data_IF_437240343976
#
_entry.id   IF_437240343976
#
_cell.length_a   1.000
_cell.length_b   1.000
_cell.length_c   1.000
_cell.angle_alpha   90.00
_cell.angle_beta   90.00
_cell.angle_gamma   90.00
#
_symmetry.space_group_name_H-M   'P 1'
#
loop_
_entity.id
_entity.type
_entity.pdbx_description
1 polymer ?
#
# COMPACT_ATOMS: atom_id res chain seq x y z
N UNK A 1 0.58 33.96 -11.01
CA UNK A 1 0.02 32.83 -11.16
C UNK A 1 1.24 31.80 -10.43
N UNK A 2 0.73 31.29 -9.25
CA UNK A 2 1.17 30.03 -8.75
C UNK A 2 0.92 28.66 -9.25
N UNK A 3 2.44 27.89 -9.63
CA UNK A 3 2.40 26.99 -10.59
C UNK A 3 3.22 25.64 -9.38
N UNK A 4 2.51 24.50 -8.86
CA UNK A 4 2.89 23.88 -8.22
C UNK A 4 3.25 22.81 -9.03
N UNK A 5 4.58 22.37 -9.20
CA UNK A 5 5.29 21.27 -9.89
C UNK A 5 6.01 20.18 -9.79
N UNK A 6 5.61 19.79 -8.23
CA UNK A 6 6.17 18.51 -7.53
C UNK A 6 5.25 17.67 -7.13
N UNK A 7 4.02 17.55 -7.96
CA UNK A 7 3.25 16.35 -8.12
C UNK A 7 3.98 14.89 -7.85
N UNK A 8 5.26 14.52 -8.00
CA UNK A 8 5.40 13.63 -7.40
C UNK A 8 5.52 12.90 -6.19
N UNK A 9 5.79 14.17 -5.36
CA UNK A 9 6.20 14.10 -4.01
C UNK A 9 4.71 14.00 -3.16
N UNK A 10 3.58 15.09 -3.40
CA UNK A 10 2.46 15.92 -2.61
C UNK A 10 1.15 15.80 -3.58
N UNK A 11 0.40 15.32 -3.76
CA UNK A 11 -0.90 16.02 -4.52
C UNK A 11 -2.18 16.94 -3.44
N UNK A 12 -2.27 17.75 -4.23
CA UNK A 12 -3.67 18.47 -3.34
C UNK A 12 -5.57 17.62 -3.46
N UNK A 13 -6.01 17.19 -2.29
CA UNK A 13 -6.57 16.51 -2.23
C UNK A 13 -7.91 16.86 -3.00
N UNK A 14 -8.81 16.17 -3.85
CA UNK A 14 -10.19 16.09 -4.59
C UNK A 14 -11.04 16.60 -3.66
N UNK A 15 -11.76 17.97 -4.20
CA UNK A 15 -12.82 18.02 -2.99
C UNK A 15 -14.04 16.75 -2.54
N UNK A 16 -14.12 16.38 -3.40
CA UNK A 16 -14.65 14.94 -2.81
C UNK A 16 -14.33 14.12 -2.14
N UNK A 17 -12.66 13.43 -1.94
CA UNK A 17 -11.54 13.00 -1.00
C UNK A 17 -12.58 13.55 0.11
N UNK A 18 -12.01 14.94 0.29
CA UNK A 18 -12.12 15.66 1.43
C UNK A 18 -13.19 15.43 2.36
N UNK A 19 -14.19 16.01 1.31
CA UNK A 19 -15.85 15.68 1.77
C UNK A 19 -16.27 14.15 2.54
N UNK A 20 -15.55 13.01 2.09
CA UNK A 20 -16.09 11.71 2.50
C UNK A 20 -14.86 11.46 3.53
N UNK A 21 -13.96 12.50 3.55
CA UNK A 21 -13.01 12.26 5.10
C UNK A 21 -13.63 13.26 6.17
N UNK A 22 -14.44 14.55 5.96
CA UNK A 22 -14.69 14.87 6.85
C UNK A 22 -16.04 13.87 7.60
N UNK A 23 -17.10 13.62 6.55
CA UNK A 23 -18.20 12.70 6.91
C UNK A 23 -17.63 11.54 7.95
N UNK A 24 -16.36 10.61 7.26
CA UNK A 24 -15.90 9.61 7.96
C UNK A 24 -15.70 9.83 9.64
N UNK A 25 -15.02 11.25 9.77
CA UNK A 25 -14.47 11.78 10.84
C UNK A 25 -15.54 12.46 11.62
N UNK A 26 -16.58 12.92 11.27
CA UNK A 26 -17.82 13.75 12.29
C UNK A 26 -18.83 12.54 12.51
N UNK A 27 -19.03 11.72 11.36
CA UNK A 27 -20.37 10.84 11.83
C UNK A 27 -20.25 9.64 11.85
N UNK A 28 -19.20 9.06 10.65
CA UNK A 28 -19.46 7.70 11.04
C UNK A 28 -17.86 6.78 11.12
N UNK A 29 -17.77 7.59 12.67
CA UNK A 29 -16.51 7.33 13.08
C UNK A 29 -15.85 5.98 13.49
N UNK A 30 -16.98 5.06 13.34
CA UNK A 30 -16.79 3.97 13.84
C UNK A 30 -16.00 2.84 13.65
N UNK A 31 -15.30 2.07 14.56
CA UNK A 31 -14.32 1.11 14.43
C UNK A 31 -14.74 -0.06 12.96
N UNK A 32 -13.97 -0.53 12.01
CA UNK A 32 -14.76 -0.94 11.17
C UNK A 32 -14.82 -2.47 11.84
N UNK A 33 -14.11 -3.12 13.11
CA UNK A 33 -13.99 -4.16 13.64
C UNK A 33 -15.45 -4.75 14.62
N UNK A 34 -16.09 -3.44 14.84
CA UNK A 34 -16.98 -3.50 15.99
C UNK A 34 -18.52 -3.88 14.78
N UNK A 35 -19.14 -4.80 16.08
CA UNK A 35 -20.51 -5.40 15.58
C UNK A 35 -21.63 -4.96 15.75
N UNK A 36 -21.58 -3.73 16.29
CA UNK A 36 -22.60 -2.74 15.95
C UNK A 36 -22.94 -2.01 15.00
N UNK A 37 -24.21 -1.35 14.83
CA UNK A 37 -24.31 -0.09 13.97
C UNK A 37 -23.62 0.16 13.14
N UNK A 38 -22.31 1.22 14.18
CA UNK A 38 -21.55 2.23 13.62
C UNK A 38 -20.15 1.65 12.97
N UNK A 39 -20.18 0.43 13.59
CA UNK A 39 -18.97 -0.44 13.13
C UNK A 39 -19.47 -0.73 11.62
N UNK A 40 -20.68 -1.40 11.45
CA UNK A 40 -20.94 -1.95 10.08
C UNK A 40 -21.15 -0.40 9.09
N UNK A 41 -21.22 0.57 9.41
CA UNK A 41 -21.12 1.44 8.81
C UNK A 41 -19.85 1.83 7.98
N UNK A 42 -18.95 1.83 8.86
CA UNK A 42 -17.19 2.18 8.77
C UNK A 42 -16.91 0.87 7.92
N UNK A 43 -17.39 -0.38 8.05
CA UNK A 43 -16.99 -1.30 7.68
C UNK A 43 -17.36 -1.12 5.81
N UNK A 44 -18.81 -0.60 5.94
CA UNK A 44 -18.62 -0.33 4.56
C UNK A 44 -18.26 0.58 3.34
N UNK A 45 -17.37 1.36 3.96
CA UNK A 45 -16.60 2.35 3.03
C UNK A 45 -15.16 2.02 2.95
N UNK A 46 -14.86 0.67 4.17
CA UNK A 46 -13.60 0.45 3.43
C UNK A 46 -13.79 -1.32 2.75
N UNK A 47 -15.41 -1.83 2.67
CA UNK A 47 -15.54 -2.70 1.72
C UNK A 47 -15.64 -2.54 -0.12
N UNK A 48 -16.26 -1.38 -0.16
CA UNK A 48 -16.54 -0.51 -1.17
C UNK A 48 -14.91 0.38 -1.91
N UNK A 49 -14.45 0.74 -0.89
CA UNK A 49 -13.11 0.97 -1.19
C UNK A 49 -12.47 -0.25 -1.72
N UNK A 50 -12.06 -1.59 -1.04
CA UNK A 50 -11.39 -2.11 -1.51
C UNK A 50 -12.42 -2.90 -2.83
N UNK A 51 -13.48 -3.00 -3.30
CA UNK A 51 -14.30 -3.53 -4.26
C UNK A 51 -13.70 -2.16 -5.10
N UNK A 52 -13.84 -1.54 -5.54
CA UNK A 52 -13.77 -0.06 -6.54
C UNK A 52 -12.12 -0.54 -6.62
N UNK A 53 -11.34 -0.26 -6.09
CA UNK A 53 -9.87 -0.76 -6.29
C UNK A 53 -9.46 -1.92 -7.13
N UNK A 54 -10.48 -3.16 -6.66
CA UNK A 54 -10.33 -4.68 -7.40
C UNK A 54 -11.09 -4.40 -8.60
N UNK A 55 -11.92 -3.36 -8.77
CA UNK A 55 -12.47 -3.17 -10.91
C UNK A 55 -11.59 -2.99 -11.06
N UNK A 56 -11.02 -1.88 -10.52
CA UNK A 56 -10.06 -1.02 -11.66
C UNK A 56 -8.68 -1.29 -11.80
N UNK A 57 -8.18 -2.66 -11.12
CA UNK A 57 -7.15 -3.63 -11.09
C UNK A 57 -7.79 -5.21 -11.71
N UNK A 58 -8.34 -5.03 -12.44
CA UNK A 58 -9.35 -6.10 -12.73
C UNK A 58 -9.09 -7.74 -11.81
N UNK A 59 -8.89 -7.92 -10.26
CA UNK A 59 -8.48 -7.85 -9.94
C UNK A 59 -9.74 -9.11 -8.48
N UNK A 60 -9.64 -9.90 -7.71
CA UNK A 60 -10.48 -9.76 -6.59
C UNK A 60 -10.34 -9.20 -5.38
N UNK A 61 -11.40 -8.85 -5.02
CA UNK A 61 -11.34 -7.89 -3.52
C UNK A 61 -10.70 -8.43 -2.37
N UNK A 62 -10.34 -9.74 -2.12
CA UNK A 62 -9.75 -10.36 -1.15
C UNK A 62 -8.25 -10.22 -1.73
N UNK A 63 -7.82 -10.33 -3.09
CA UNK A 63 -6.18 -9.73 -3.60
C UNK A 63 -5.77 -8.59 -3.07
N UNK A 64 -6.69 -7.68 -2.61
CA UNK A 64 -6.33 -5.83 -2.15
C UNK A 64 -6.00 -6.12 -0.38
N UNK A 65 -4.49 -5.66 0.01
CA UNK A 65 -4.33 -5.06 0.67
C UNK A 65 -4.52 -4.02 1.49
N UNK A 66 -4.93 -3.23 2.19
CA UNK A 66 -4.73 -1.91 2.82
C UNK A 66 -3.56 -1.95 3.63
N UNK A 67 -2.91 -1.14 3.28
CA UNK A 67 -1.57 -1.12 4.74
C UNK A 67 -1.83 0.43 5.20
N UNK A 68 -1.10 0.89 6.03
CA UNK A 68 -0.56 2.03 6.97
C UNK A 68 0.02 3.15 5.71
N UNK A 69 0.82 2.76 4.99
CA UNK A 69 1.54 3.28 3.98
C UNK A 69 2.38 2.72 3.06
N UNK A 70 3.18 3.42 1.77
CA UNK A 70 3.79 2.93 1.38
C UNK A 70 4.91 1.54 1.26
N UNK A 71 5.85 2.27 2.50
CA UNK A 71 6.60 1.73 3.36
C UNK A 71 6.28 0.01 3.79
N UNK A 72 4.91 -0.08 4.45
CA UNK A 72 4.20 -0.97 5.15
C UNK A 72 3.96 -2.28 3.34
N UNK A 73 3.48 -1.32 2.64
CA UNK A 73 3.07 -2.36 1.33
C UNK A 73 4.73 -2.87 0.29
N UNK A 74 5.33 -2.09 0.31
CA UNK A 74 6.58 -2.08 0.10
C UNK A 74 7.55 -4.02 0.59
N UNK A 75 7.45 -3.58 1.31
CA UNK A 75 7.62 -4.49 2.83
C UNK A 75 7.56 -5.91 2.88
N UNK A 76 6.22 -5.77 2.87
CA UNK A 76 5.23 -6.89 2.72
C UNK A 76 5.33 -7.56 1.32
N UNK A 77 5.21 -6.87 0.25
CA UNK A 77 5.57 -7.19 -1.19
C UNK A 77 6.86 -7.82 -1.10
N UNK A 78 7.43 -7.29 -0.89
CA UNK A 78 9.27 -7.42 -1.48
C UNK A 78 9.43 -8.75 -0.79
N UNK A 79 9.67 -9.08 1.03
CA UNK A 79 10.03 -9.53 1.76
C UNK A 79 9.15 -10.84 1.82
N UNK A 80 7.94 -10.65 1.63
CA UNK A 80 6.23 -11.71 1.51
C UNK A 80 6.06 -12.52 0.66
N UNK A 81 6.77 -12.10 -1.06
CA UNK A 81 7.02 -12.89 -2.18
C UNK A 81 8.39 -13.65 -2.07
N UNK A 82 9.50 -13.07 -1.66
CA UNK A 82 10.37 -13.83 -1.63
C UNK A 82 10.27 -14.74 -0.58
N UNK A 83 9.94 -14.60 0.89
CA UNK A 83 9.83 -15.82 1.70
C UNK A 83 9.26 -17.01 0.88
N UNK A 84 7.82 -16.86 0.77
CA UNK A 84 6.81 -17.50 -0.06
C UNK A 84 7.18 -18.66 -1.09
N UNK A 85 8.41 -18.11 -1.63
CA UNK A 85 8.74 -18.53 -3.01
C UNK A 85 10.34 -19.15 -2.90
N UNK A 86 11.24 -19.05 -1.92
CA UNK A 86 12.55 -19.73 -1.12
C UNK A 86 13.18 -21.00 -1.80
N UNK A 87 11.96 -21.34 -2.51
CA UNK A 87 12.38 -22.67 -2.92
C UNK A 87 12.48 -22.77 -3.70
N UNK A 88 12.34 -21.74 -4.99
CA UNK A 88 12.19 -21.61 -6.49
C UNK A 88 13.77 -20.76 -6.73
N UNK A 89 13.72 -19.95 -5.34
CA UNK A 89 15.77 -19.28 -5.84
C UNK A 89 15.89 -18.21 -4.51
N UNK A 90 16.71 -17.75 -4.27
CA UNK A 90 17.23 -16.49 -3.31
C UNK A 90 17.72 -15.68 -3.98
N UNK A 91 17.24 -15.11 -5.52
CA UNK A 91 17.99 -14.18 -6.05
C UNK A 91 17.05 -12.96 -6.45
N UNK A 92 17.16 -11.84 -6.09
CA UNK A 92 16.59 -10.96 -6.02
C UNK A 92 16.97 -9.51 -6.96
N UNK A 93 16.12 -9.02 -7.59
CA UNK A 93 16.73 -7.89 -8.78
C UNK A 93 16.21 -6.41 -7.99
N UNK A 94 16.97 -5.56 -8.32
CA UNK A 94 16.42 -4.12 -7.54
C UNK A 94 17.16 -3.17 -8.42
N UNK A 95 16.86 -1.72 -8.34
CA UNK A 95 17.90 -0.61 -9.17
C UNK A 95 18.41 0.07 -7.99
N UNK A 96 19.27 0.87 -8.39
CA UNK A 96 20.39 1.93 -7.54
C UNK A 96 19.54 2.88 -7.26
N UNK A 97 18.32 3.54 -7.49
CA UNK A 97 17.57 4.77 -7.63
C UNK A 97 16.28 4.85 -6.85
N UNK A 98 15.98 3.42 -6.15
CA UNK A 98 14.65 3.71 -5.41
C UNK A 98 14.78 4.44 -4.09
N UNK A 99 13.73 4.67 -4.02
CA UNK A 99 13.29 5.02 -2.76
C UNK A 99 13.75 3.76 -1.67
N UNK A 100 14.25 4.30 -0.36
CA UNK A 100 14.43 3.61 0.87
C UNK A 100 13.79 2.51 1.48
N UNK A 101 11.90 2.53 1.24
CA UNK A 101 11.22 1.57 0.96
C UNK A 101 11.70 0.43 0.62
N UNK A 102 12.20 0.25 -0.11
CA UNK A 102 12.48 -1.13 -1.22
C UNK A 102 14.07 -1.00 -1.01
N UNK A 103 15.05 -0.46 -0.61
CA UNK A 103 16.76 -1.00 -0.43
C UNK A 103 16.57 -1.60 0.95
N UNK A 104 15.90 -1.42 1.91
CA UNK A 104 15.44 -1.68 3.30
C UNK A 104 15.45 -3.13 2.96
N UNK A 105 14.08 -3.25 2.30
CA UNK A 105 13.63 -4.96 2.62
C UNK A 105 14.87 -6.41 1.64
N UNK A 106 16.11 -5.10 0.74
CA UNK A 106 16.17 -5.97 0.05
C UNK A 106 17.82 -6.61 1.17
N UNK A 107 18.60 -5.66 1.68
CA UNK A 107 19.12 -5.23 2.49
C UNK A 107 18.72 -6.54 3.81
N UNK A 108 17.71 -6.32 4.08
CA UNK A 108 17.04 -7.58 4.83
C UNK A 108 17.10 -9.14 4.37
N UNK A 109 16.97 -9.20 3.08
CA UNK A 109 16.93 -10.25 1.87
C UNK A 109 18.46 -10.65 1.86
N UNK A 110 19.23 -9.87 1.87
CA UNK A 110 20.53 -10.06 2.09
C UNK A 110 21.14 -10.89 3.68
N UNK A 111 20.34 -10.07 4.29
CA UNK A 111 20.77 -11.13 5.70
C UNK A 111 20.18 -12.15 6.44
N UNK A 112 19.26 -12.32 5.07
CA UNK A 112 18.45 -13.59 5.09
C UNK A 112 19.42 -14.66 4.15
N UNK A 113 20.07 -14.66 3.65
CA UNK A 113 20.80 -15.50 3.19
C UNK A 113 20.28 -15.28 1.02
N UNK A 114 19.58 -13.90 0.98
CA UNK A 114 19.60 -13.76 -0.83
C UNK A 114 20.37 -13.10 -1.16
N UNK A 115 21.30 -13.52 -2.56
CA UNK A 115 21.66 -12.33 -3.08
C UNK A 115 20.96 -11.39 -4.23
N UNK A 116 20.80 -10.16 -3.72
CA UNK A 116 20.44 -9.04 -3.96
C UNK A 116 21.33 -7.90 -5.69
N UNK A 117 20.88 -7.91 -6.77
CA UNK A 117 21.37 -7.38 -7.46
C UNK A 117 20.96 -6.14 -7.81
N UNK A 118 21.51 -4.85 -7.70
CA UNK A 118 21.50 -3.50 -7.72
C UNK A 118 22.09 -3.19 -9.26
N UNK A 119 20.78 -2.88 -10.15
CA UNK A 119 21.07 -2.57 -11.37
C UNK A 119 21.58 -1.03 -11.16
N UNK A 120 22.77 -0.78 -12.33
CA UNK A 120 23.27 0.78 -12.65
C UNK A 120 21.80 0.90 -13.31
N UNK A 121 21.76 2.53 -13.11
CA UNK A 121 20.56 3.49 -13.73
C UNK A 121 20.80 4.65 -14.29
#
# INVERSE_FOLDING_TARGET
MEAYLDNAATTRVFPEVRDIMLQVMEKDFGNPSSRHTKGIEAEGYVTKAVQQIAGTLKCQPKEIILTSGGTESNNMALIGTALANQRAGKHVITTRIEHASIHEPFGRLEQMGYEAQYLPV
#
